data_IF_418143380826
#
_entry.id   IF_418143380826
#
_cell.length_a   1.000
_cell.length_b   1.000
_cell.length_c   1.000
_cell.angle_alpha   90.00
_cell.angle_beta   90.00
_cell.angle_gamma   90.00
#
_symmetry.space_group_name_H-M   'P 1'
#
loop_
_entity.id
_entity.type
_entity.pdbx_description
1 polymer ?
#
# COMPACT_ATOMS: atom_id res chain seq x y z
N UNK A 1 -4.89 25.35 15.31
CA UNK A 1 -5.11 23.83 15.22
C UNK A 1 -4.48 23.48 13.69
N UNK A 2 -3.49 22.76 13.99
CA UNK A 2 -3.25 22.10 12.52
C UNK A 2 -4.26 20.86 12.15
N UNK A 3 -4.88 21.45 10.86
CA UNK A 3 -5.63 20.20 10.54
C UNK A 3 -4.75 19.39 10.12
N UNK A 4 -5.67 18.01 10.92
CA UNK A 4 -4.64 16.45 10.95
C UNK A 4 -4.93 16.21 9.06
N UNK A 5 -4.03 15.73 8.47
CA UNK A 5 -4.15 15.55 7.09
C UNK A 5 -4.92 14.29 7.16
N UNK A 6 -5.17 13.88 5.89
CA UNK A 6 -5.79 13.12 5.42
C UNK A 6 -4.94 11.81 5.66
N UNK A 7 -5.90 10.70 6.48
CA UNK A 7 -4.88 9.22 6.88
C UNK A 7 -5.96 8.41 6.53
N UNK A 8 -5.34 6.87 6.40
CA UNK A 8 -6.00 5.59 5.90
C UNK A 8 -6.24 4.98 7.39
N UNK A 9 -7.66 4.81 7.12
CA UNK A 9 -8.49 3.42 7.93
C UNK A 9 -8.14 2.56 7.93
N UNK A 10 -8.37 1.95 7.05
CA UNK A 10 -8.80 0.95 6.20
C UNK A 10 -8.45 0.09 4.97
N UNK A 11 -7.86 -0.68 5.01
CA UNK A 11 -7.26 -1.25 3.86
C UNK A 11 -8.27 -2.69 3.15
N UNK A 12 -8.90 -3.16 2.56
CA UNK A 12 -9.97 -4.00 2.06
C UNK A 12 -8.97 -4.65 1.29
N UNK A 13 -8.68 -6.45 1.66
CA UNK A 13 -7.91 -6.61 0.75
C UNK A 13 -9.04 -8.03 0.73
N UNK A 14 -8.57 -8.93 -0.62
CA UNK A 14 -9.09 -9.97 -1.62
C UNK A 14 -8.16 -11.24 -1.36
N UNK A 15 -7.52 -11.41 -0.22
CA UNK A 15 -7.40 -12.55 0.74
C UNK A 15 -7.52 -12.65 1.60
N UNK A 16 -7.19 -14.38 1.67
CA UNK A 16 -8.00 -15.18 2.91
C UNK A 16 -7.01 -15.15 3.93
N UNK A 17 -7.94 -14.61 5.56
CA UNK A 17 -7.27 -14.62 6.77
C UNK A 17 -5.86 -16.06 7.07
N UNK A 18 -6.27 -16.84 6.76
CA UNK A 18 -5.24 -18.24 6.68
C UNK A 18 -4.00 -17.91 6.60
N UNK A 19 -4.06 -17.28 5.27
CA UNK A 19 -2.45 -16.96 4.11
C UNK A 19 -2.02 -16.02 5.27
N UNK A 20 -2.29 -14.34 6.13
CA UNK A 20 -1.72 -14.31 6.94
C UNK A 20 -1.56 -14.42 7.83
N UNK A 21 -1.84 -14.91 8.61
CA UNK A 21 -1.64 -15.90 9.77
C UNK A 21 -0.81 -17.01 9.92
N UNK A 22 -0.52 -17.95 8.25
CA UNK A 22 0.57 -18.22 8.08
C UNK A 22 1.65 -18.00 7.92
N UNK A 23 1.43 -16.37 7.54
CA UNK A 23 2.72 -15.69 7.53
C UNK A 23 3.20 -14.69 8.96
N UNK A 24 2.81 -15.49 9.83
CA UNK A 24 3.34 -14.75 11.24
C UNK A 24 2.64 -13.81 11.61
N UNK A 25 1.32 -12.85 10.88
CA UNK A 25 0.62 -12.25 11.33
C UNK A 25 -0.28 -12.60 12.42
N UNK A 26 -0.60 -11.68 13.36
CA UNK A 26 -1.53 -11.89 14.13
C UNK A 26 -2.74 -11.42 14.18
N UNK A 27 -4.08 -12.18 13.61
CA UNK A 27 -5.55 -11.32 13.95
C UNK A 27 -6.05 -11.35 14.63
N UNK A 28 -7.44 -10.53 14.55
CA UNK A 28 -8.33 -9.78 15.49
C UNK A 28 -9.78 -10.08 14.24
N UNK A 29 -9.73 -11.44 14.49
CA UNK A 29 -11.33 -11.64 13.24
C UNK A 29 -10.17 -11.81 12.13
N UNK A 30 -11.22 -11.02 11.08
CA UNK A 30 -10.83 -11.11 9.76
C UNK A 30 -9.97 -10.11 9.37
N UNK A 31 -9.13 -9.26 10.36
CA UNK A 31 -8.39 -8.03 10.42
C UNK A 31 -6.92 -7.95 11.21
N UNK A 32 -6.00 -7.68 10.48
CA UNK A 32 -4.61 -7.22 10.70
C UNK A 32 -4.54 -6.02 11.03
N UNK A 33 -3.90 -5.75 12.31
CA UNK A 33 -3.78 -3.87 12.68
C UNK A 33 -2.36 -3.91 12.25
N UNK A 34 -1.95 -3.00 11.40
CA UNK A 34 -0.04 -2.39 11.01
C UNK A 34 -0.02 -1.23 11.73
N UNK A 35 0.52 -0.81 12.92
CA UNK A 35 0.32 0.38 13.36
C UNK A 35 -0.60 0.93 13.49
N UNK A 36 -1.41 2.52 12.60
CA UNK A 36 -2.45 2.79 12.68
C UNK A 36 -3.57 2.51 11.49
N UNK A 37 -3.50 1.13 10.67
CA UNK A 37 -3.66 0.90 9.64
C UNK A 37 -5.12 -0.36 9.62
N UNK A 38 -5.47 -0.64 9.83
CA UNK A 38 -6.06 -1.81 9.52
C UNK A 38 -6.50 -2.57 8.32
N UNK A 39 -6.05 -3.91 7.91
CA UNK A 39 -6.19 -4.63 6.67
C UNK A 39 -7.39 -5.58 6.99
N UNK A 40 -8.48 -5.16 6.43
CA UNK A 40 -9.73 -6.50 6.28
C UNK A 40 -9.50 -7.20 5.36
N UNK A 41 -9.56 -8.52 5.69
CA UNK A 41 -8.91 -9.91 4.75
C UNK A 41 -10.43 -10.19 4.53
N UNK A 42 -11.24 -9.72 3.28
CA UNK A 42 -12.37 -9.97 2.73
C UNK A 42 -12.56 -11.42 1.93
N UNK A 43 -11.47 -11.79 1.76
CA UNK A 43 -11.18 -13.28 0.74
C UNK A 43 -11.74 -13.04 -0.34
N UNK A 44 -11.13 -14.65 -1.35
CA UNK A 44 -10.86 -14.53 -2.58
C UNK A 44 -11.99 -13.99 -3.50
N UNK A 45 -13.23 -14.37 -2.63
CA UNK A 45 -14.69 -13.97 -3.58
C UNK A 45 -14.83 -12.21 -3.38
N UNK A 46 -14.24 -11.62 -2.69
CA UNK A 46 -14.32 -10.15 -2.75
C UNK A 46 -13.65 -9.63 -4.15
N UNK A 47 -12.95 -10.31 -4.94
CA UNK A 47 -12.70 -9.83 -5.98
C UNK A 47 -10.92 -10.46 -6.52
N UNK A 48 -9.91 -8.92 -6.40
CA UNK A 48 -8.53 -9.65 -6.79
C UNK A 48 -7.69 -8.26 -5.78
N UNK A 49 -6.79 -8.55 -5.51
CA UNK A 49 -5.89 -7.32 -4.99
C UNK A 49 -6.75 -6.46 -3.73
N UNK A 50 -6.02 -5.31 -3.52
CA UNK A 50 -6.97 -4.25 -2.70
C UNK A 50 -7.83 -3.99 -3.34
N UNK A 51 -9.29 -4.18 -2.90
CA UNK A 51 -10.43 -4.31 -2.98
C UNK A 51 -11.13 -2.75 -3.18
N UNK A 52 -10.71 -2.27 -1.97
CA UNK A 52 -11.03 -0.74 -1.31
C UNK A 52 -10.14 0.07 -0.47
N UNK A 53 -10.35 1.16 -0.05
CA UNK A 53 -10.10 1.55 1.23
C UNK A 53 -10.57 2.50 1.84
N UNK A 54 -10.75 3.22 3.12
CA UNK A 54 -11.33 3.82 3.96
C UNK A 54 -10.43 5.40 4.52
N UNK A 55 -10.52 6.33 3.78
CA UNK A 55 -9.40 7.62 4.40
C UNK A 55 -10.73 8.29 5.61
N UNK A 56 -9.48 8.46 6.83
CA UNK A 56 -10.16 9.77 7.76
C UNK A 56 -9.86 11.15 6.87
N UNK A 57 -10.95 12.27 7.18
CA UNK A 57 -10.52 13.75 6.62
C UNK A 57 -10.36 13.72 5.56
N UNK A 58 -10.94 13.25 4.63
CA UNK A 58 -11.07 13.17 3.07
C UNK A 58 -12.07 14.07 2.60
N UNK A 59 -11.94 15.20 1.97
CA UNK A 59 -12.51 16.00 1.15
C UNK A 59 -13.71 15.40 0.11
N UNK A 60 -13.06 14.19 -0.38
CA UNK A 60 -14.14 13.83 -1.90
C UNK A 60 -13.80 12.39 -1.76
N UNK A 61 -14.72 11.38 -2.04
CA UNK A 61 -13.89 10.15 -2.34
C UNK A 61 -14.03 9.71 -3.80
N UNK A 62 -13.96 10.95 -4.98
CA UNK A 62 -13.73 10.50 -6.36
C UNK A 62 -12.26 10.54 -6.61
N UNK A 63 -11.49 9.54 -6.48
CA UNK A 63 -10.10 9.55 -6.56
C UNK A 63 -9.60 8.65 -7.62
N UNK A 64 -10.05 9.06 -8.56
CA UNK A 64 -9.80 8.64 -10.09
C UNK A 64 -9.97 7.07 -10.45
N UNK A 65 -11.00 6.80 -9.72
CA UNK A 65 -11.69 5.67 -9.79
C UNK A 65 -11.11 4.67 -8.68
N UNK A 66 -10.34 5.14 -8.07
CA UNK A 66 -9.45 4.42 -6.74
C UNK A 66 -11.23 4.25 -5.81
N UNK A 67 -11.33 2.68 -5.77
CA UNK A 67 -12.99 2.76 -4.60
C UNK A 67 -12.36 3.10 -3.26
N UNK A 68 -12.92 4.18 -2.86
CA UNK A 68 -13.08 5.10 -1.69
C UNK A 68 -13.82 4.89 -0.98
N UNK A 69 -14.06 5.01 0.57
CA UNK A 69 -15.23 5.61 1.55
C UNK A 69 -14.53 6.21 2.14
N UNK A 70 -15.25 7.58 2.92
CA UNK A 70 -14.73 7.90 4.40
C UNK A 70 -14.87 7.43 5.37
N UNK A 71 -13.94 7.69 6.24
CA UNK A 71 -14.15 7.08 7.66
C UNK A 71 -14.53 8.12 8.71
N UNK A 72 -15.22 8.01 9.55
CA UNK A 72 -15.59 9.16 10.85
C UNK A 72 -14.91 7.87 11.85
N UNK A 73 -14.23 7.50 11.81
CA UNK A 73 -13.38 6.58 13.07
C UNK A 73 -12.35 7.15 13.27
N UNK A 74 -12.45 7.11 14.70
CA UNK A 74 -10.72 7.92 15.64
C UNK A 74 -10.14 6.70 15.42
N UNK A 75 -8.68 7.12 14.74
CA UNK A 75 -7.44 6.88 14.68
C UNK A 75 -6.86 5.70 15.73
N UNK A 76 -6.53 4.75 15.89
CA UNK A 76 -6.33 3.99 16.53
C UNK A 76 -4.97 3.95 17.10
N UNK A 77 -4.66 3.54 18.23
CA UNK A 77 -2.98 3.80 18.82
C UNK A 77 -2.45 2.67 18.14
N UNK A 78 -0.96 2.87 17.37
CA UNK A 78 -0.49 1.98 16.96
C UNK A 78 -0.40 0.50 17.47
N UNK A 79 -0.29 -0.37 16.94
CA UNK A 79 -0.34 -1.84 16.94
C UNK A 79 1.56 -2.05 17.13
N UNK A 80 1.49 -3.00 18.43
CA UNK A 80 3.03 -2.91 17.99
C UNK A 80 3.21 -4.51 17.04
N UNK A 81 5.01 -4.48 16.85
CA UNK A 81 4.90 -5.49 16.52
C UNK A 81 4.32 -6.73 16.10
N UNK A 82 4.35 -7.50 14.69
CA UNK A 82 4.05 -8.87 14.80
C UNK A 82 4.91 -9.71 14.93
N UNK A 83 4.58 -10.82 15.63
CA UNK A 83 5.90 -11.97 15.81
C UNK A 83 6.76 -12.14 14.57
N UNK A 84 6.07 -12.31 13.12
CA UNK A 84 6.88 -11.67 11.69
C UNK A 84 7.90 -10.27 11.83
N UNK A 85 8.06 -9.65 13.18
CA UNK A 85 8.76 -8.32 13.09
C UNK A 85 7.76 -7.67 12.17
N UNK A 86 7.07 -7.54 11.35
CA UNK A 86 6.08 -6.50 10.67
C UNK A 86 5.57 -5.75 11.64
N UNK A 87 5.80 -4.11 11.26
CA UNK A 87 5.12 -2.92 12.48
C UNK A 87 4.15 -2.25 12.07
N UNK A 88 3.68 -2.11 10.48
CA UNK A 88 3.66 -1.07 10.26
C UNK A 88 3.18 -1.17 8.46
N UNK A 89 2.54 -0.28 7.96
CA UNK A 89 2.32 0.28 6.68
C UNK A 89 3.06 1.21 6.36
N UNK A 90 4.52 0.89 5.58
CA UNK A 90 5.02 2.20 4.61
C UNK A 90 4.41 3.13 3.65
N UNK A 91 3.80 2.15 2.81
CA UNK A 91 3.38 2.60 1.71
C UNK A 91 2.45 1.94 1.19
N UNK A 92 1.18 2.60 0.36
CA UNK A 92 0.04 1.84 -0.61
C UNK A 92 0.38 2.61 -2.31
N UNK A 93 0.64 1.26 -3.19
CA UNK A 93 0.47 1.32 -4.05
C UNK A 93 -0.32 1.75 -5.41
N UNK A 94 -0.89 2.83 -5.88
CA UNK A 94 -1.93 2.85 -7.06
C UNK A 94 -1.45 2.69 -8.24
N UNK A 95 -1.58 2.15 -8.97
CA UNK A 95 -1.48 2.14 -10.57
C UNK A 95 -2.24 2.98 -11.53
N UNK A 96 -2.10 4.23 -12.45
CA UNK A 96 -2.82 5.23 -13.33
C UNK A 96 -2.25 4.77 -14.90
N UNK A 97 -2.97 4.69 -15.89
CA UNK A 97 -2.08 5.16 -17.35
C UNK A 97 -2.67 6.83 -17.57
N UNK A 98 -3.29 7.65 -16.25
CA UNK A 98 -2.95 9.44 -16.58
C UNK A 98 -2.36 9.69 -15.10
N UNK A 99 -1.22 10.56 -14.83
CA UNK A 99 -0.84 10.60 -13.38
C UNK A 99 -1.07 11.70 -13.36
N UNK A 100 -1.30 12.77 -14.18
CA UNK A 100 -1.45 14.35 -14.08
C UNK A 100 -2.98 13.84 -14.00
N UNK A 101 -4.07 13.16 -14.21
CA UNK A 101 -5.65 13.32 -13.84
C UNK A 101 -5.70 12.47 -12.41
N UNK A 102 -4.67 11.72 -12.16
CA UNK A 102 -4.91 11.13 -10.56
C UNK A 102 -4.19 11.71 -9.86
N UNK A 103 -3.30 12.65 -10.56
CA UNK A 103 -2.73 13.67 -8.83
C UNK A 103 -4.09 14.95 -9.01
N UNK A 104 -4.25 15.42 -10.08
CA UNK A 104 -5.42 16.42 -9.83
C UNK A 104 -6.50 15.95 -9.03
N UNK A 105 -6.79 14.68 -8.97
CA UNK A 105 -8.21 14.08 -8.33
C UNK A 105 -7.70 13.99 -7.07
N UNK A 106 -6.31 13.31 -6.57
CA UNK A 106 -5.74 13.30 -5.34
C UNK A 106 -6.03 14.69 -4.25
N UNK A 107 -5.02 15.85 -5.11
CA UNK A 107 -5.39 17.30 -4.34
C UNK A 107 -6.64 17.63 -4.35
N UNK A 108 -7.21 17.46 -5.05
CA UNK A 108 -9.01 18.13 -4.74
C UNK A 108 -9.55 17.32 -3.51
N UNK A 109 -9.51 16.25 -3.56
CA UNK A 109 -9.56 15.38 -2.42
C UNK A 109 -9.10 15.93 -0.93
N UNK A 110 -8.16 16.70 -1.40
CA UNK A 110 -7.22 17.35 0.28
C UNK A 110 -5.99 16.34 0.60
N UNK A 111 -5.65 15.55 -0.47
CA UNK A 111 -4.44 14.28 -0.44
C UNK A 111 -2.96 15.36 -0.27
N UNK A 112 -1.55 15.03 0.53
CA UNK A 112 -0.87 16.19 0.49
C UNK A 112 0.20 15.69 -0.51
N UNK A 113 0.40 16.48 -1.70
CA UNK A 113 1.30 15.97 -2.38
C UNK A 113 2.90 16.59 -2.81
N UNK A 114 3.49 15.55 -1.99
CA UNK A 114 4.98 15.61 -1.78
C UNK A 114 5.91 15.79 -2.84
N UNK A 115 5.69 15.13 -3.90
CA UNK A 115 6.86 15.12 -4.93
C UNK A 115 6.37 14.43 -6.21
N UNK A 116 6.87 14.68 -7.70
CA UNK A 116 6.10 14.23 -8.74
C UNK A 116 7.63 13.47 -8.98
N UNK A 117 7.98 12.31 -9.50
CA UNK A 117 9.14 11.90 -10.21
C UNK A 117 9.38 11.71 -11.64
N UNK A 118 10.03 12.58 -12.27
CA UNK A 118 9.89 12.29 -13.80
C UNK A 118 11.20 11.49 -14.72
N UNK A 119 11.61 10.87 -13.38
CA UNK A 119 12.85 9.51 -13.96
C UNK A 119 12.12 8.49 -14.10
N UNK A 120 12.17 7.84 -14.92
CA UNK A 120 11.97 6.35 -14.96
C UNK A 120 12.43 5.62 -13.77
N UNK A 121 11.65 4.43 -13.50
CA UNK A 121 12.31 3.72 -12.15
C UNK A 121 12.94 2.63 -12.97
N UNK A 122 13.63 1.84 -12.54
CA UNK A 122 14.47 0.40 -12.48
C UNK A 122 13.49 -0.58 -13.23
N UNK A 123 12.11 -0.48 -12.35
CA UNK A 123 10.89 -1.42 -12.86
C UNK A 123 9.84 -0.67 -14.40
N UNK A 124 10.60 0.30 -14.92
CA UNK A 124 9.75 0.32 -16.34
C UNK A 124 8.82 1.86 -16.07
N UNK A 125 8.10 1.97 -15.07
CA UNK A 125 7.17 3.02 -14.44
C UNK A 125 7.92 4.57 -15.22
N UNK A 126 7.19 4.90 -15.80
CA UNK A 126 8.14 6.43 -16.79
C UNK A 126 7.84 7.57 -15.41
N UNK A 127 6.99 7.63 -14.53
CA UNK A 127 6.22 8.48 -13.27
C UNK A 127 6.29 8.41 -12.14
N UNK A 128 6.11 9.01 -11.46
CA UNK A 128 6.04 8.55 -9.94
C UNK A 128 5.30 9.97 -9.21
N UNK A 129 3.74 10.04 -8.40
CA UNK A 129 3.68 10.37 -7.31
C UNK A 129 3.74 10.18 -6.14
N UNK A 130 3.91 11.40 -5.61
CA UNK A 130 4.50 10.40 -3.71
C UNK A 130 3.09 11.66 -2.74
N UNK A 131 2.27 10.98 -2.07
CA UNK A 131 1.16 11.68 -1.24
C UNK A 131 1.94 11.41 -0.02
N UNK A 132 1.74 12.14 1.25
CA UNK A 132 1.55 11.85 2.57
C UNK A 132 -0.12 11.99 2.49
N UNK A 133 -0.17 10.45 3.85
CA UNK A 133 -0.91 9.80 4.49
C UNK A 133 -1.14 9.63 5.66
N UNK A 134 -0.87 10.87 6.50
CA UNK A 134 -0.39 10.44 8.22
C UNK A 134 0.93 10.13 8.26
N UNK A 135 1.69 9.02 8.52
CA UNK A 135 2.90 8.36 8.63
C UNK A 135 2.45 7.71 7.57
N UNK A 136 2.02 7.05 6.89
CA UNK A 136 1.96 6.43 5.35
C UNK A 136 2.17 7.37 4.53
N UNK A 137 2.50 6.65 3.28
CA UNK A 137 2.86 6.94 1.57
C UNK A 137 1.75 6.66 0.62
N UNK A 138 0.97 7.40 -0.50
CA UNK A 138 0.49 6.68 -1.25
C UNK A 138 1.56 6.88 -2.29
N UNK A 139 2.10 5.95 -3.11
CA UNK A 139 2.89 6.03 -3.75
C UNK A 139 1.74 5.45 -5.41
N UNK A 140 1.50 6.64 -6.31
CA UNK A 140 0.88 6.58 -7.42
C UNK A 140 2.02 6.32 -9.35
N UNK A 141 2.00 5.36 -9.40
CA UNK A 141 2.81 4.69 -10.64
C UNK A 141 2.16 4.48 -11.67
N UNK A 142 2.77 5.63 -12.66
CA UNK A 142 2.28 5.56 -14.13
C UNK A 142 2.31 4.02 -14.55
N UNK A 143 1.55 3.78 -15.45
CA UNK A 143 1.78 2.14 -16.41
C UNK A 143 2.65 2.73 -17.34
N UNK A 144 3.69 1.50 -18.02
CA UNK A 144 4.54 1.94 -18.83
C UNK A 144 3.41 1.73 -20.37
N UNK A 145 3.43 2.50 -21.37
CA UNK A 145 2.89 2.42 -22.35
C UNK A 145 2.41 1.14 -22.76
N UNK A 146 3.64 0.00 -22.33
CA UNK A 146 2.87 -0.93 -23.28
C UNK A 146 2.10 -1.98 -22.13
N UNK A 147 1.84 -1.24 -21.25
CA UNK A 147 1.20 -2.18 -20.57
C UNK A 147 -0.63 -1.50 -20.52
N UNK A 148 -0.54 -0.19 -21.23
CA UNK A 148 -1.75 0.62 -20.68
C UNK A 148 -3.19 -0.13 -21.82
N UNK A 149 -2.77 -1.27 -22.82
CA UNK A 149 -4.15 -1.95 -23.15
C UNK A 149 -4.39 -2.97 -21.86
N UNK A 150 -3.66 -3.10 -21.05
CA UNK A 150 -4.32 -4.41 -19.88
C UNK A 150 -4.79 -3.64 -18.88
N UNK A 151 -4.65 -1.93 -18.42
CA UNK A 151 -5.10 -0.97 -17.51
C UNK A 151 -6.41 -0.62 -17.92
N UNK A 152 -7.00 -0.81 -19.18
CA UNK A 152 -8.11 -0.02 -19.55
C UNK A 152 -8.35 1.00 -20.52
N UNK A 153 -6.66 0.81 -21.29
CA UNK A 153 -6.24 1.66 -21.94
C UNK A 153 -6.02 3.18 -21.31
N UNK A 154 -5.32 4.39 -21.93
CA UNK A 154 -5.27 5.55 -21.64
C UNK A 154 -6.19 6.86 -20.81
N UNK A 155 -7.23 6.12 -20.84
CA UNK A 155 -8.55 6.62 -19.99
C UNK A 155 -9.19 5.95 -19.06
N UNK A 156 -8.42 4.44 -18.70
CA UNK A 156 -8.67 4.18 -17.66
C UNK A 156 -8.47 4.63 -16.41
N UNK A 157 -9.43 3.69 -15.20
CA UNK A 157 -9.52 4.42 -13.93
C UNK A 157 -7.95 4.01 -13.24
N UNK A 158 -7.32 4.43 -12.25
CA UNK A 158 -6.66 4.35 -11.08
C UNK A 158 -7.28 2.84 -10.22
N UNK A 159 -5.63 2.55 -10.15
CA UNK A 159 -6.39 1.24 -8.77
C UNK A 159 -5.32 0.72 -8.52
N UNK A 160 -5.75 0.45 -6.42
CA UNK A 160 -5.04 0.12 -5.56
C UNK A 160 -4.17 -0.99 -6.15
N UNK A 161 -3.10 -1.34 -5.69
CA UNK A 161 -2.08 -2.51 -6.48
C UNK A 161 -1.51 -3.07 -5.63
N UNK A 162 -1.06 -2.67 -4.16
CA UNK A 162 0.11 -3.36 -3.97
C UNK A 162 0.43 -2.67 -2.32
N UNK A 163 1.32 -3.31 -1.52
CA UNK A 163 1.57 -2.94 0.07
C UNK A 163 3.04 -3.27 -0.14
N UNK A 164 3.46 -1.99 0.67
CA UNK A 164 5.32 -1.95 1.38
C UNK A 164 5.05 -1.88 2.96
N UNK A 165 5.15 -3.12 3.83
CA UNK A 165 4.90 -2.92 4.83
C UNK A 165 6.88 -2.72 5.62
N UNK A 166 6.47 -1.81 6.95
CA UNK A 166 8.14 -2.02 7.63
C UNK A 166 8.13 -2.83 8.69
N UNK A 167 8.80 -3.51 8.28
CA UNK A 167 9.52 -4.43 9.41
C UNK A 167 10.54 -3.73 10.67
N UNK A 168 10.50 -4.19 11.68
CA UNK A 168 11.74 -3.50 12.98
C UNK A 168 12.68 -4.07 12.49
N UNK A 169 13.09 -5.41 11.62
CA UNK A 169 14.39 -5.93 11.12
C UNK A 169 13.88 -6.64 9.88
N UNK A 170 14.53 -6.59 8.80
CA UNK A 170 14.17 -7.32 7.94
C UNK A 170 14.99 -8.31 7.48
N UNK A 171 16.14 -8.33 8.30
CA UNK A 171 17.07 -9.74 8.24
C UNK A 171 16.00 -10.66 8.98
N UNK A 172 15.30 -10.30 10.05
CA UNK A 172 14.59 -11.10 10.86
C UNK A 172 13.28 -11.72 10.37
N UNK A 173 12.79 -10.56 10.18
CA UNK A 173 11.67 -10.93 9.17
C UNK A 173 11.52 -11.81 7.60
N UNK A 174 12.75 -11.85 7.18
CA UNK A 174 12.63 -12.39 5.90
C UNK A 174 13.32 -13.94 6.90
N UNK A 175 13.80 -13.90 7.36
CA UNK A 175 14.06 -15.91 7.94
C UNK A 175 12.66 -16.25 8.56
N UNK A 176 12.17 -15.13 9.38
CA UNK A 176 10.71 -16.10 10.03
C UNK A 176 9.71 -16.43 8.81
N UNK A 177 9.73 -15.69 7.66
CA UNK A 177 9.04 -15.95 6.40
C UNK A 177 9.48 -17.39 6.34
N UNK A 178 10.79 -17.35 6.20
CA UNK A 178 11.54 -18.17 5.47
C UNK A 178 11.33 -18.14 3.38
N UNK A 179 10.82 -19.36 2.88
CA UNK A 179 10.70 -19.70 1.46
C UNK A 179 9.98 -18.63 1.05
N UNK A 180 8.83 -18.04 1.93
CA UNK A 180 8.23 -16.95 1.11
C UNK A 180 7.89 -15.71 1.10
N UNK A 181 10.19 -15.37 1.61
CA UNK A 181 10.34 -14.19 1.21
C UNK A 181 11.13 -14.26 0.20
N UNK A 182 11.72 -13.62 -0.39
CA UNK A 182 12.71 -13.15 -1.28
C UNK A 182 13.90 -12.18 -0.50
N UNK A 183 15.63 -12.68 -1.23
CA UNK A 183 16.09 -12.01 -0.58
C UNK A 183 16.32 -10.38 -0.14
N UNK A 184 16.55 -9.83 0.40
CA UNK A 184 17.00 -8.73 0.93
C UNK A 184 17.63 -7.76 0.45
N UNK A 185 17.17 -6.73 -0.67
CA UNK A 185 18.19 -6.08 -1.50
C UNK A 185 18.12 -4.60 -1.76
N UNK A 186 19.23 -3.64 -1.91
CA UNK A 186 18.83 -2.17 -1.89
C UNK A 186 17.48 -2.04 -2.49
N UNK A 187 17.03 -1.09 -1.68
CA UNK A 187 15.74 -0.29 -1.89
C UNK A 187 16.07 0.83 -3.26
N UNK A 188 14.81 1.25 -3.73
CA UNK A 188 15.24 2.69 -4.54
C UNK A 188 15.49 3.64 -3.09
N UNK A 189 14.74 4.35 -2.62
CA UNK A 189 15.15 5.17 -1.41
C UNK A 189 16.47 4.88 -0.56
N UNK A 190 17.37 5.36 -0.44
CA UNK A 190 18.47 5.75 -0.33
C UNK A 190 18.63 4.81 1.59
N UNK A 191 20.03 3.79 2.03
CA UNK A 191 19.85 3.37 2.67
C UNK A 191 18.60 2.56 3.41
N UNK A 192 17.74 2.23 2.57
CA UNK A 192 16.87 1.39 2.74
C UNK A 192 17.15 0.22 2.39
N UNK A 193 16.57 -1.41 2.50
CA UNK A 193 16.15 -2.56 2.09
C UNK A 193 14.99 -2.94 2.07
N UNK A 194 15.01 -3.63 0.90
CA UNK A 194 13.66 -4.29 0.32
C UNK A 194 13.45 -5.44 -0.01
N UNK A 195 12.68 -6.53 0.72
CA UNK A 195 12.23 -7.80 0.11
C UNK A 195 11.00 -8.42 -0.18
N UNK A 196 10.52 -8.84 -0.97
CA UNK A 196 9.45 -8.71 -1.37
C UNK A 196 9.24 -10.51 -0.88
N UNK A 197 7.61 -10.76 -0.81
CA UNK A 197 6.80 -11.72 -0.01
C UNK A 197 6.16 -12.34 -1.65
N UNK A 198 6.83 -13.64 -1.42
CA UNK A 198 6.79 -14.56 -3.01
C UNK A 198 5.00 -14.66 -3.42
N UNK A 199 5.06 -14.82 -4.30
CA UNK A 199 3.68 -15.34 -5.15
C UNK A 199 3.10 -16.59 -4.61
N UNK A 200 4.35 -17.55 -4.17
CA UNK A 200 3.84 -18.68 -3.55
C UNK A 200 3.65 -19.04 -2.35
N UNK A 201 3.41 -17.19 -1.84
CA UNK A 201 2.87 -16.84 -0.54
C UNK A 201 0.90 -17.44 -0.67
N UNK A 202 0.79 -16.87 -1.38
CA UNK A 202 -0.54 -17.00 -2.09
C UNK A 202 -1.29 -15.86 -1.76
N UNK A 203 -0.59 -14.75 -1.23
CA UNK A 203 -1.44 -13.34 -1.30
C UNK A 203 -2.29 -12.93 -2.62
N UNK A 204 -2.97 -12.55 -2.84
CA UNK A 204 -3.94 -11.82 -3.70
C UNK A 204 -3.04 -10.15 -4.15
N UNK A 205 -2.70 -9.85 -2.88
CA UNK A 205 -2.09 -8.51 -3.02
C UNK A 205 -0.83 -8.93 -2.98
N UNK A 206 0.24 -7.83 -3.90
CA UNK A 206 1.77 -7.90 -3.98
C UNK A 206 1.89 -7.35 -2.82
N UNK A 207 2.75 -7.76 -1.59
CA UNK A 207 3.70 -7.47 -0.85
C UNK A 207 4.95 -7.20 -0.68
N UNK A 208 5.68 -6.55 0.01
CA UNK A 208 6.83 -5.71 -0.08
C UNK A 208 7.35 -5.32 1.46
N UNK A 209 8.40 -6.11 2.15
CA UNK A 209 9.05 -5.52 3.77
C UNK A 209 9.73 -5.12 3.23
N UNK A 210 10.06 -3.38 3.95
CA UNK A 210 10.82 -2.53 4.44
C UNK A 210 11.36 -2.35 5.31
N UNK A 211 13.17 -2.29 5.29
CA UNK A 211 13.48 -1.71 6.51
C UNK A 211 13.07 -0.51 6.83
N UNK A 212 12.79 -0.29 8.39
CA UNK A 212 12.70 1.20 8.76
C UNK A 212 13.70 2.38 7.91
N UNK A 213 13.18 3.68 8.65
CA UNK A 213 13.79 4.38 8.09
C UNK A 213 15.17 4.79 8.83
N UNK A 214 16.51 4.89 8.53
CA UNK A 214 17.64 5.27 8.86
C UNK A 214 17.39 6.40 10.41
#
# INVERSE_FOLDING_TARGET
>A
MSSLGVTIDELVLADEPERWSALGFELDGDCVQLGTVRLRLAGESAGGGIVSWSLRQIASTELDGLATSRSDSVEPAPAPAHPNGVLAVDHVVAMTPALDRSVAALQAAGLDLRRIREEPTPAGAPRQAFFRLGAEILEVVQVPEQALARSGGPDGPARLWGLALIATDLDRAVDALGVQAGEPRAAVQAGRRIATIKRSAGLAVPVALMSAKP
#
